data_IF_087529312326
#
_entry.id   IF_087529312326
#
_cell.length_a   1.000
_cell.length_b   1.000
_cell.length_c   1.000
_cell.angle_alpha   90.00
_cell.angle_beta   90.00
_cell.angle_gamma   90.00
#
_symmetry.space_group_name_H-M   'P 1'
#
loop_
_entity.id
_entity.type
_entity.pdbx_description
1 polymer ?
#
# COMPACT_ATOMS: atom_id res chain seq x y z
N UNK A 1 20.33 -36.81 49.45
CA UNK A 1 19.34 -35.99 48.77
C UNK A 1 18.99 -34.49 48.60
N UNK A 2 20.09 -33.41 49.49
CA UNK A 2 19.77 -31.99 49.43
C UNK A 2 19.98 -31.36 48.23
N UNK A 3 21.46 -31.80 47.77
CA UNK A 3 21.31 -31.54 46.14
C UNK A 3 21.07 -31.19 45.45
N UNK A 4 19.98 -32.90 45.26
CA UNK A 4 19.13 -32.39 43.37
C UNK A 4 17.95 -31.31 43.59
N UNK A 5 17.56 -31.40 44.67
CA UNK A 5 16.24 -30.05 44.55
C UNK A 5 16.50 -29.19 44.29
N UNK A 6 18.20 -28.25 45.02
CA UNK A 6 18.57 -27.13 44.25
C UNK A 6 19.08 -26.87 42.69
N UNK A 7 19.04 -28.11 42.14
CA UNK A 7 19.59 -28.07 40.69
C UNK A 7 18.26 -28.08 40.05
N UNK A 8 17.04 -28.76 39.82
CA UNK A 8 15.81 -28.22 39.46
C UNK A 8 15.19 -27.15 39.46
N UNK A 9 15.07 -26.42 41.15
CA UNK A 9 14.86 -24.75 41.08
C UNK A 9 15.88 -23.98 40.08
N UNK A 10 17.03 -24.43 39.85
CA UNK A 10 17.81 -23.09 38.67
C UNK A 10 17.40 -23.64 37.68
N UNK A 11 16.76 -24.55 37.04
CA UNK A 11 16.42 -24.42 35.62
C UNK A 11 15.09 -23.90 35.43
N UNK A 12 13.97 -23.87 36.30
CA UNK A 12 12.67 -23.00 36.36
C UNK A 12 13.44 -21.58 35.89
N UNK A 13 14.23 -21.10 36.82
CA UNK A 13 14.50 -19.34 36.60
C UNK A 13 15.39 -19.14 35.49
N UNK A 14 15.09 -19.53 34.57
CA UNK A 14 15.93 -19.46 32.83
C UNK A 14 14.92 -19.52 31.95
N UNK A 15 13.58 -19.82 32.58
CA UNK A 15 12.30 -19.14 31.29
C UNK A 15 11.80 -17.95 31.48
N UNK A 16 12.54 -16.92 30.75
CA UNK A 16 12.54 -15.61 30.72
C UNK A 16 11.48 -15.76 29.25
N UNK A 17 10.33 -14.94 29.28
CA UNK A 17 9.24 -14.85 28.18
C UNK A 17 10.36 -14.53 27.05
N UNK A 18 10.08 -15.40 25.83
CA UNK A 18 11.07 -15.11 24.19
C UNK A 18 9.38 -13.94 23.98
N UNK A 19 10.03 -12.90 24.25
CA UNK A 19 9.12 -10.92 23.48
C UNK A 19 9.34 -11.67 22.13
N UNK A 20 8.65 -12.46 21.83
CA UNK A 20 8.22 -12.82 20.18
C UNK A 20 7.06 -12.07 19.69
N UNK A 21 7.26 -10.50 20.27
CA UNK A 21 6.05 -9.63 19.46
C UNK A 21 7.12 -9.19 18.24
N UNK A 22 6.27 -9.06 17.15
CA UNK A 22 6.86 -8.63 16.71
C UNK A 22 6.75 -6.67 16.59
N UNK A 23 8.38 -6.13 16.82
CA UNK A 23 8.03 -4.52 17.13
C UNK A 23 7.77 -3.72 16.06
N UNK A 24 6.58 -3.13 17.05
CA UNK A 24 6.22 -2.14 15.26
C UNK A 24 6.64 -0.71 16.21
N UNK A 25 7.82 0.07 15.17
CA UNK A 25 7.83 1.71 15.64
C UNK A 25 6.36 3.07 14.95
N UNK A 26 6.45 3.57 15.96
CA UNK A 26 5.28 4.30 15.41
C UNK A 26 5.58 6.13 15.13
N UNK A 27 5.49 6.60 14.24
CA UNK A 27 5.67 7.94 14.67
C UNK A 27 4.80 8.65 13.31
N UNK A 28 5.24 10.19 13.52
CA UNK A 28 4.18 11.20 12.92
C UNK A 28 5.69 11.45 12.03
N UNK A 29 5.44 11.88 10.33
CA UNK A 29 6.07 12.25 9.64
C UNK A 29 5.65 13.83 10.05
N UNK A 30 6.32 14.63 9.34
CA UNK A 30 6.55 16.03 9.10
C UNK A 30 5.74 16.53 8.04
N UNK A 31 4.80 15.27 7.24
CA UNK A 31 3.92 15.95 6.37
C UNK A 31 2.44 15.81 7.51
N UNK A 32 2.21 15.42 8.67
CA UNK A 32 1.33 14.93 9.15
C UNK A 32 1.22 13.34 9.06
N UNK A 33 1.82 12.65 7.92
CA UNK A 33 1.28 11.01 7.75
C UNK A 33 1.77 10.27 9.23
N UNK A 34 0.64 9.13 9.42
CA UNK A 34 0.67 8.59 10.42
C UNK A 34 1.90 7.39 9.91
N UNK A 35 2.65 6.84 10.49
CA UNK A 35 3.76 5.45 10.09
C UNK A 35 3.90 4.66 10.96
N UNK A 36 4.02 3.50 10.85
CA UNK A 36 3.90 2.19 11.18
C UNK A 36 5.02 1.31 10.46
N UNK A 37 5.76 0.89 11.28
CA UNK A 37 7.09 0.38 10.64
C UNK A 37 7.91 -0.82 11.64
N UNK A 38 7.79 -1.22 10.76
CA UNK A 38 8.52 -3.25 11.09
C UNK A 38 9.75 -3.31 10.10
N UNK A 39 11.04 -3.42 10.88
CA UNK A 39 12.24 -3.82 10.45
C UNK A 39 12.44 -5.30 10.53
N UNK A 40 12.49 -6.01 9.49
CA UNK A 40 13.11 -7.43 9.31
C UNK A 40 14.08 -7.33 8.27
N UNK A 41 14.85 -8.53 8.41
CA UNK A 41 16.24 -8.81 7.59
C UNK A 41 16.07 -10.01 6.88
N UNK A 42 14.63 -10.70 7.00
CA UNK A 42 14.65 -12.18 6.66
C UNK A 42 14.85 -11.83 5.38
N UNK A 43 14.39 -10.75 4.58
CA UNK A 43 13.99 -10.97 3.21
C UNK A 43 14.62 -9.74 2.68
N UNK A 44 15.59 -9.34 1.38
CA UNK A 44 15.85 -8.28 0.31
C UNK A 44 14.73 -7.48 -0.19
N UNK A 45 13.85 -7.25 0.92
CA UNK A 45 12.77 -6.64 0.19
C UNK A 45 12.18 -5.36 1.52
N UNK A 46 11.15 -4.63 0.44
CA UNK A 46 10.40 -3.70 0.97
C UNK A 46 9.01 -3.77 0.54
N UNK A 47 8.18 -3.73 2.02
CA UNK A 47 6.90 -3.71 1.35
C UNK A 47 6.56 -1.68 2.10
N UNK A 48 5.74 -0.87 1.31
CA UNK A 48 5.22 0.05 1.39
C UNK A 48 3.73 0.30 1.19
N UNK A 49 2.85 0.35 2.46
CA UNK A 49 1.12 0.59 1.74
C UNK A 49 1.40 1.98 2.67
N UNK A 50 0.81 2.74 1.36
CA UNK A 50 0.26 4.50 1.65
C UNK A 50 -1.60 3.95 1.46
N UNK A 51 -1.86 4.47 2.51
CA UNK A 51 -3.79 4.32 2.48
C UNK A 51 -4.17 5.73 2.92
N UNK A 52 -4.81 6.18 2.29
CA UNK A 52 -6.15 7.38 3.10
C UNK A 52 -7.32 6.52 3.16
N UNK A 53 -8.34 7.60 3.81
CA UNK A 53 -9.78 7.41 4.58
C UNK A 53 -10.39 7.82 3.03
N UNK A 54 -10.16 7.65 2.29
CA UNK A 54 -10.91 7.89 0.89
C UNK A 54 -11.28 6.84 0.36
N UNK A 55 -12.09 5.87 0.70
CA UNK A 55 -12.61 4.67 0.12
C UNK A 55 -14.38 5.00 -0.49
N UNK A 56 -14.81 4.57 -0.95
CA UNK A 56 -16.12 4.57 -2.02
C UNK A 56 -17.26 5.13 -0.58
N UNK A 57 -17.27 4.64 0.48
CA UNK A 57 -17.84 5.41 1.46
C UNK A 57 -18.16 7.18 2.06
N UNK A 58 -17.20 7.60 0.96
CA UNK A 58 -16.52 9.28 0.90
C UNK A 58 -16.87 9.78 -0.17
N UNK A 59 -17.49 9.23 -1.19
CA UNK A 59 -18.20 9.08 -2.14
C UNK A 59 -19.86 9.89 -2.36
N UNK A 60 -20.04 10.84 -2.65
CA UNK A 60 -21.12 11.39 -2.79
C UNK A 60 -22.01 10.91 -3.50
N UNK A 61 -23.50 10.92 -3.57
CA UNK A 61 -24.51 10.51 -4.55
C UNK A 61 -24.43 11.02 -5.88
N UNK A 62 -23.68 12.18 -5.98
CA UNK A 62 -23.41 12.66 -7.46
C UNK A 62 -22.22 12.58 -8.05
N UNK A 63 -21.17 11.78 -7.27
CA UNK A 63 -19.80 11.81 -7.23
C UNK A 63 -19.69 10.47 -7.33
N UNK A 64 -20.50 9.57 -7.22
CA UNK A 64 -20.23 7.79 -7.19
C UNK A 64 -19.09 7.45 -8.18
N UNK A 65 -17.88 7.01 -7.26
CA UNK A 65 -16.46 6.41 -7.98
C UNK A 65 -15.39 7.48 -8.17
N UNK A 66 -15.81 8.48 -7.24
CA UNK A 66 -14.81 9.76 -7.40
C UNK A 66 -13.59 9.08 -7.17
N UNK A 67 -13.67 8.69 -5.66
CA UNK A 67 -12.12 8.02 -5.17
C UNK A 67 -11.62 7.14 -6.10
N UNK A 68 -12.66 6.19 -6.97
CA UNK A 68 -11.82 4.91 -7.61
C UNK A 68 -11.20 5.33 -8.54
N UNK A 69 -12.01 6.80 -9.39
CA UNK A 69 -11.29 7.26 -10.42
C UNK A 69 -10.07 8.08 -9.80
N UNK A 70 -10.19 9.01 -9.13
CA UNK A 70 -9.24 9.02 -8.30
C UNK A 70 -7.55 8.88 -8.47
N UNK A 71 -7.78 7.53 -7.58
CA UNK A 71 -7.17 6.24 -7.57
C UNK A 71 -6.14 6.35 -8.77
N UNK A 72 -7.22 5.70 -9.47
CA UNK A 72 -6.67 5.00 -10.98
C UNK A 72 -5.74 6.61 -11.69
N UNK A 73 -6.70 7.81 -11.86
CA UNK A 73 -5.66 8.87 -12.21
C UNK A 73 -4.45 9.25 -11.52
N UNK A 74 -3.65 8.68 -10.50
CA UNK A 74 -2.83 8.64 -9.98
C UNK A 74 -1.86 8.08 -10.54
N UNK A 75 -1.78 6.78 -11.11
CA UNK A 75 -1.08 6.74 -12.36
C UNK A 75 -0.69 7.05 -13.47
N UNK A 76 -1.63 7.80 -14.15
CA UNK A 76 -1.88 8.58 -14.99
C UNK A 76 -0.71 9.78 -15.62
N UNK A 77 -0.06 10.07 -14.79
CA UNK A 77 1.65 10.57 -15.07
C UNK A 77 1.23 11.57 -13.42
N UNK A 78 2.59 12.18 -13.29
CA UNK A 78 2.82 13.37 -12.25
C UNK A 78 4.19 14.25 -13.55
N UNK A 79 4.34 15.48 -12.20
CA UNK A 79 5.14 16.72 -12.83
C UNK A 79 6.72 15.93 -13.07
N UNK A 80 7.06 14.66 -12.50
CA UNK A 80 8.88 14.23 -13.10
C UNK A 80 8.21 13.18 -13.65
N UNK A 81 7.40 12.17 -14.04
CA UNK A 81 7.03 11.11 -14.71
C UNK A 81 5.86 11.06 -15.83
N UNK A 82 6.01 10.83 -16.87
CA UNK A 82 4.97 10.20 -17.55
C UNK A 82 4.39 8.71 -16.50
N UNK A 83 3.12 8.62 -17.23
CA UNK A 83 2.84 6.99 -16.93
C UNK A 83 3.32 6.05 -17.36
N UNK A 84 4.18 6.35 -18.90
CA UNK A 84 5.02 4.87 -19.17
C UNK A 84 6.13 5.28 -18.65
N UNK A 85 6.91 6.38 -18.19
CA UNK A 85 8.07 6.31 -17.65
C UNK A 85 8.33 5.92 -15.85
N UNK A 86 6.98 6.07 -15.46
CA UNK A 86 6.84 5.73 -13.91
C UNK A 86 6.53 3.90 -13.76
N UNK A 87 5.78 3.74 -14.83
CA UNK A 87 5.45 2.49 -15.13
C UNK A 87 6.71 1.47 -15.09
N UNK A 88 7.67 2.35 -15.77
CA UNK A 88 9.20 1.49 -16.83
C UNK A 88 10.15 1.62 -15.13
N UNK A 89 10.09 2.83 -14.43
CA UNK A 89 11.01 3.03 -13.48
C UNK A 89 10.66 1.91 -12.05
N UNK A 90 9.67 1.57 -12.07
CA UNK A 90 8.55 0.98 -11.46
C UNK A 90 9.22 -0.46 -11.73
N UNK A 91 8.95 -1.06 -13.33
CA UNK A 91 9.70 -2.54 -13.51
C UNK A 91 11.36 -2.59 -13.71
N UNK A 92 11.90 -1.79 -14.11
CA UNK A 92 13.29 -1.41 -13.86
C UNK A 92 13.84 -1.66 -12.74
N UNK A 93 13.35 -1.25 -11.53
CA UNK A 93 13.21 -1.48 -10.00
C UNK A 93 13.26 -2.70 -9.42
N UNK A 94 12.68 -3.93 -10.32
CA UNK A 94 11.83 -5.13 -9.61
C UNK A 94 10.76 -4.99 -8.77
N UNK A 95 10.02 -3.85 -8.68
CA UNK A 95 9.02 -3.61 -7.67
C UNK A 95 7.61 -3.37 -8.64
N UNK A 96 7.01 -3.74 -7.91
CA UNK A 96 5.28 -4.00 -8.42
C UNK A 96 4.73 -3.06 -7.57
N UNK A 97 3.59 -2.60 -8.11
CA UNK A 97 3.07 -1.24 -7.59
C UNK A 97 1.28 -1.93 -7.74
N UNK A 98 0.60 -2.13 -6.73
CA UNK A 98 -0.87 -2.54 -6.55
C UNK A 98 -1.71 -1.56 -6.24
N UNK A 99 -2.91 -1.22 -6.79
CA UNK A 99 -4.03 -0.33 -6.00
C UNK A 99 -4.96 -0.87 -5.12
N UNK A 100 -5.26 -0.57 -3.88
CA UNK A 100 -5.87 -1.02 -3.04
C UNK A 100 -7.03 0.00 -2.89
N UNK A 101 -8.31 -0.28 -3.46
CA UNK A 101 -9.69 0.12 -2.86
C UNK A 101 -10.68 -0.52 -2.32
N UNK A 102 -11.34 0.06 -1.64
CA UNK A 102 -12.41 -0.68 -0.49
C UNK A 102 -13.30 0.39 -0.14
N UNK A 103 -14.36 -0.11 0.66
CA UNK A 103 -15.41 1.21 1.29
C UNK A 103 -14.48 2.27 2.10
N UNK A 104 -13.55 1.68 2.80
CA UNK A 104 -13.22 3.24 4.09
C UNK A 104 -11.80 3.29 3.80
N UNK A 105 -11.24 2.80 2.17
CA UNK A 105 -9.59 3.19 1.94
C UNK A 105 -9.69 2.88 0.47
N UNK A 106 -7.94 4.18 -0.01
CA UNK A 106 -8.13 4.74 -1.08
C UNK A 106 -6.39 4.44 -0.86
N UNK A 107 -5.65 3.70 -2.25
CA UNK A 107 -4.37 3.82 -1.82
C UNK A 107 -3.69 2.88 -2.26
N UNK A 108 -2.26 2.48 -2.37
CA UNK A 108 -1.55 1.87 -2.84
C UNK A 108 -0.32 0.95 -1.89
N UNK A 109 -0.17 -0.01 -2.52
CA UNK A 109 0.92 -0.98 -1.81
C UNK A 109 1.77 -1.18 -3.07
N UNK A 110 2.82 -1.28 -2.70
CA UNK A 110 4.50 -0.96 -3.43
C UNK A 110 5.32 -2.32 -2.07
N UNK A 111 5.88 -2.89 -3.61
CA UNK A 111 6.82 -4.09 -3.31
C UNK A 111 8.16 -3.76 -4.13
N UNK A 112 9.09 -3.85 -2.98
CA UNK A 112 10.57 -3.51 -4.18
C UNK A 112 11.72 -4.24 -3.05
N UNK A 113 12.75 -4.38 -4.37
CA UNK A 113 13.98 -5.05 -3.42
C UNK A 113 14.70 -4.12 -2.26
N UNK A 114 15.17 -4.05 -1.49
CA UNK A 114 15.84 -3.78 -0.75
C UNK A 114 17.06 -3.05 -0.44
N UNK A 115 17.74 -3.11 -1.77
CA UNK A 115 19.27 -2.30 -2.63
C UNK A 115 18.66 -1.23 -2.35
N UNK A 116 19.72 0.05 -2.37
CA UNK A 116 19.48 1.18 -2.05
C UNK A 116 18.82 1.89 -3.42
N UNK A 117 19.03 1.58 -4.83
CA UNK A 117 18.98 2.26 -6.11
C UNK A 117 17.48 1.46 -5.97
N UNK A 118 16.80 0.46 -6.25
CA UNK A 118 16.09 -0.18 -6.40
C UNK A 118 14.58 0.56 -5.44
N UNK A 119 14.95 0.73 -4.23
CA UNK A 119 14.62 0.90 -3.20
C UNK A 119 13.60 2.27 -3.60
N UNK A 120 14.86 3.66 -3.83
CA UNK A 120 15.05 4.56 -3.89
C UNK A 120 14.08 5.29 -5.27
N UNK A 121 14.38 4.35 -6.26
CA UNK A 121 13.58 4.29 -7.24
C UNK A 121 12.25 4.09 -7.62
N UNK A 122 12.00 2.85 -6.69
CA UNK A 122 10.68 2.88 -6.33
C UNK A 122 9.76 3.65 -5.68
N UNK A 123 10.62 3.73 -4.33
CA UNK A 123 9.75 4.73 -3.51
C UNK A 123 9.65 6.54 -4.08
N UNK A 124 10.14 6.58 -4.66
CA UNK A 124 10.64 8.36 -5.22
C UNK A 124 9.44 8.51 -6.73
N UNK A 125 9.45 7.19 -7.31
CA UNK A 125 8.05 7.13 -8.61
C UNK A 125 6.88 7.57 -7.99
N UNK A 126 6.80 6.69 -6.47
CA UNK A 126 5.37 6.61 -5.84
C UNK A 126 5.19 7.94 -5.47
N UNK A 127 6.05 8.24 -4.57
CA UNK A 127 5.75 9.56 -3.77
C UNK A 127 6.02 10.81 -4.85
N UNK A 128 6.07 10.74 -6.12
CA UNK A 128 5.79 11.38 -7.34
C UNK A 128 4.66 11.18 -8.02
N UNK A 129 4.02 10.01 -7.88
CA UNK A 129 2.45 9.63 -7.99
C UNK A 129 1.47 10.33 -7.04
N UNK A 130 1.83 10.80 -6.47
CA UNK A 130 0.83 10.88 -5.13
C UNK A 130 0.95 12.59 -4.50
N UNK A 131 2.26 13.38 -4.36
CA UNK A 131 2.32 14.32 -3.81
C UNK A 131 2.41 15.89 -5.67
N UNK A 132 2.45 15.15 -6.66
CA UNK A 132 2.03 15.91 -7.82
C UNK A 132 1.65 15.18 -9.62
N UNK A 133 0.47 14.76 -8.83
CA UNK A 133 -0.53 14.08 -10.16
C UNK A 133 -0.63 14.84 -11.21
N UNK A 134 -0.85 14.72 -12.37
CA UNK A 134 -1.00 15.80 -13.57
C UNK A 134 -2.30 15.81 -14.16
N UNK A 135 -3.34 14.74 -13.65
CA UNK A 135 -4.34 13.89 -14.30
C UNK A 135 -4.87 14.90 -15.65
N UNK A 136 -3.92 14.14 -16.56
CA UNK A 136 -4.41 14.16 -18.45
C UNK A 136 -5.22 14.00 -18.46
N UNK A 137 -6.24 15.13 -19.33
CA UNK A 137 -7.57 15.11 -19.66
C UNK A 137 -7.63 13.86 -20.49
N UNK A 138 -6.73 13.43 -21.58
CA UNK A 138 -6.77 12.12 -22.14
C UNK A 138 -6.83 10.86 -21.83
N UNK A 139 -6.24 10.51 -20.73
CA UNK A 139 -6.09 9.77 -19.73
C UNK A 139 -7.52 9.32 -18.89
N UNK A 140 -7.94 10.34 -17.90
CA UNK A 140 -9.18 10.79 -17.73
C UNK A 140 -10.11 9.75 -18.40
N UNK A 141 -10.48 10.56 -19.62
CA UNK A 141 -11.42 9.84 -20.17
C UNK A 141 -11.46 8.47 -20.61
N UNK A 142 -10.33 7.74 -20.82
CA UNK A 142 -9.90 6.73 -20.93
C UNK A 142 -10.35 5.74 -19.86
N UNK A 143 -9.99 6.47 -18.13
CA UNK A 143 -10.03 5.28 -17.25
C UNK A 143 -11.54 5.80 -16.99
N UNK A 144 -12.07 6.85 -17.56
CA UNK A 144 -13.43 6.84 -16.99
C UNK A 144 -14.57 6.08 -18.22
N UNK A 145 -14.11 5.43 -19.42
CA UNK A 145 -14.67 4.61 -20.14
C UNK A 145 -14.56 3.21 -19.68
N UNK A 146 -13.26 2.76 -18.90
CA UNK A 146 -13.09 1.58 -18.46
C UNK A 146 -13.78 1.61 -17.11
N UNK A 147 -13.75 2.62 -16.01
CA UNK A 147 -14.80 2.46 -14.99
C UNK A 147 -16.62 2.18 -15.76
N UNK A 148 -16.82 2.93 -16.55
CA UNK A 148 -18.48 2.83 -16.91
C UNK A 148 -18.38 1.09 -17.39
N UNK A 149 -17.82 0.73 -18.15
CA UNK A 149 -17.90 -0.70 -18.75
C UNK A 149 -17.51 -1.24 -17.63
N UNK A 150 -17.07 -1.74 -16.41
CA UNK A 150 -16.17 -2.09 -15.44
C UNK A 150 -17.66 -2.32 -14.76
N UNK A 151 -18.37 -1.13 -14.48
CA UNK A 151 -19.58 -0.76 -13.51
C UNK A 151 -20.91 -1.94 -14.44
N UNK A 152 -21.08 -1.49 -15.82
CA UNK A 152 -21.97 -2.59 -16.52
C UNK A 152 -21.41 -4.10 -16.65
N UNK A 153 -19.89 -4.33 -16.68
CA UNK A 153 -20.30 -5.84 -16.19
C UNK A 153 -20.57 -6.43 -14.66
N UNK A 154 -20.12 -5.56 -14.09
CA UNK A 154 -20.67 -5.90 -12.73
C UNK A 154 -22.13 -6.05 -12.46
N UNK A 155 -22.84 -5.57 -13.23
CA UNK A 155 -24.45 -5.43 -13.16
C UNK A 155 -24.75 -6.82 -13.96
N UNK A 156 -23.77 -7.74 -14.59
CA UNK A 156 -24.30 -9.07 -15.65
C UNK A 156 -23.95 -10.39 -14.70
N UNK A 157 -23.11 -9.69 -13.54
CA UNK A 157 -22.69 -10.69 -12.40
C UNK A 157 -23.50 -11.17 -11.28
N UNK A 158 -23.61 -12.44 -11.10
CA UNK A 158 -24.87 -12.31 -9.98
C UNK A 158 -24.21 -11.84 -8.24
N UNK A 159 -22.72 -11.96 -8.24
CA UNK A 159 -22.33 -12.36 -6.72
C UNK A 159 -21.57 -10.93 -6.70
N UNK A 160 -22.33 -9.65 -7.68
CA UNK A 160 -21.88 -8.81 -7.33
C UNK A 160 -23.23 -7.76 -7.26
N UNK A 161 -23.77 -8.37 -7.73
CA UNK A 161 -25.48 -7.87 -7.46
C UNK A 161 -25.75 -8.25 -5.78
N UNK A 162 -25.57 -8.84 -5.00
CA UNK A 162 -25.55 -9.21 -3.62
C UNK A 162 -24.73 -8.41 -2.82
N UNK A 163 -23.74 -7.80 -3.29
CA UNK A 163 -22.89 -7.25 -2.40
C UNK A 163 -23.55 -5.51 -2.58
N UNK A 164 -24.10 -4.93 -3.49
CA UNK A 164 -24.50 -3.62 -3.25
C UNK A 164 -25.59 -3.45 -2.27
#
# INVERSE_FOLDING_TARGET
>A
MRSRALRVLMILAVAAPAEAGVKIDHWIAESGARVSFVESHALPIIDVAVEFAAGSAYDSREQAGLGRLTLAMLKAGSSRYSEIEASRRIADAGAQLQENFDLDRAGFALRSLSSEAERKAATQTLADMLQAPLFPAEAFEREKARAIANAREAETQPDRVAER
#
